data_IF_383023375066
#
_entry.id   IF_383023375066
#
_cell.length_a   1.000
_cell.length_b   1.000
_cell.length_c   1.000
_cell.angle_alpha   90.00
_cell.angle_beta   90.00
_cell.angle_gamma   90.00
#
_symmetry.space_group_name_H-M   'P 1'
#
loop_
_entity.id
_entity.type
_entity.pdbx_description
1 polymer ?
#
# COMPACT_ATOMS: atom_id res chain seq x y z
N UNK A 1 -20.86 -7.88 -1.75
CA UNK A 1 -21.19 -8.39 -0.74
C UNK A 1 -20.40 -7.89 0.38
N UNK A 2 -20.41 -8.22 1.54
CA UNK A 2 -19.46 -7.15 2.58
C UNK A 2 -18.39 -7.72 2.54
N UNK A 3 -17.93 -8.80 1.88
CA UNK A 3 -16.16 -8.54 2.32
C UNK A 3 -15.88 -7.54 1.47
N UNK A 4 -15.79 -7.24 0.56
CA UNK A 4 -15.81 -6.08 -0.46
C UNK A 4 -15.20 -4.77 0.91
N UNK A 5 -16.10 -4.50 1.66
CA UNK A 5 -15.22 -3.59 2.90
C UNK A 5 -14.34 -3.86 3.65
N UNK A 6 -14.74 -5.20 4.13
CA UNK A 6 -13.23 -6.30 4.90
C UNK A 6 -12.29 -5.87 3.80
N UNK A 7 -12.43 -5.90 2.59
CA UNK A 7 -10.70 -6.42 1.66
C UNK A 7 -10.26 -4.95 1.94
N UNK A 8 -11.25 -3.92 1.92
CA UNK A 8 -10.25 -2.35 1.64
C UNK A 8 -9.51 -1.93 2.92
N UNK A 9 -10.61 -2.55 3.46
CA UNK A 9 -9.93 -2.52 5.11
C UNK A 9 -8.04 -2.72 5.49
N UNK A 10 -8.46 -4.39 5.49
CA UNK A 10 -7.30 -5.39 5.23
C UNK A 10 -6.15 -4.54 4.21
N UNK A 11 -6.79 -3.85 3.00
CA UNK A 11 -5.39 -3.53 1.92
C UNK A 11 -4.98 -2.43 2.59
N UNK A 12 -6.08 -1.90 3.16
CA UNK A 12 -5.31 -0.20 3.69
C UNK A 12 -4.14 -0.15 4.59
N UNK A 13 -4.74 -1.33 5.78
CA UNK A 13 -3.99 -1.26 6.81
C UNK A 13 -2.27 -2.07 6.56
N UNK A 14 -2.44 -2.84 5.63
CA UNK A 14 -1.22 -3.76 4.75
C UNK A 14 -0.37 -2.11 3.71
N UNK A 15 -1.00 -1.75 3.44
CA UNK A 15 -0.63 -0.73 2.78
C UNK A 15 0.15 0.28 3.92
N UNK A 16 -0.58 0.93 5.02
CA UNK A 16 0.01 1.69 5.74
C UNK A 16 1.03 1.43 6.45
N UNK A 17 1.54 -0.02 6.78
CA UNK A 17 2.22 -0.92 7.62
C UNK A 17 3.47 -0.82 6.80
N UNK A 18 3.35 -1.31 5.49
CA UNK A 18 4.35 -0.94 4.06
C UNK A 18 4.76 0.33 3.96
N UNK A 19 3.99 1.11 4.10
CA UNK A 19 4.72 2.38 3.72
C UNK A 19 5.13 2.83 5.02
N UNK A 20 4.72 2.56 6.32
CA UNK A 20 5.51 2.66 7.55
C UNK A 20 7.23 2.40 7.45
N UNK A 21 7.04 1.21 6.96
CA UNK A 21 8.50 0.01 6.84
C UNK A 21 9.19 1.04 5.85
N UNK A 22 8.85 1.15 4.64
CA UNK A 22 9.46 2.09 3.72
C UNK A 22 9.77 2.98 4.01
N UNK A 23 9.26 4.04 4.41
CA UNK A 23 9.41 5.72 5.36
C UNK A 23 11.01 5.23 5.87
N UNK A 24 11.34 4.52 7.17
CA UNK A 24 12.28 4.22 7.95
C UNK A 24 13.32 3.86 7.19
N UNK A 25 13.53 3.05 5.76
CA UNK A 25 14.35 2.71 5.01
C UNK A 25 15.01 3.55 3.73
N UNK A 26 13.90 4.21 3.57
CA UNK A 26 14.25 5.36 2.93
C UNK A 26 15.33 6.51 3.66
N UNK A 27 14.01 7.14 5.20
CA UNK A 27 15.09 7.23 5.74
C UNK A 27 16.31 7.48 5.93
N UNK A 28 16.83 5.94 5.95
CA UNK A 28 18.58 5.49 6.42
C UNK A 28 19.29 5.56 5.37
N UNK A 29 18.72 5.22 3.61
CA UNK A 29 19.35 5.42 2.43
C UNK A 29 19.37 6.85 2.34
N UNK A 30 18.96 8.03 2.45
CA UNK A 30 18.96 9.54 2.16
C UNK A 30 19.67 9.95 3.48
N UNK A 31 19.97 9.22 4.24
CA UNK A 31 20.72 9.87 5.03
C UNK A 31 21.86 10.04 5.10
N UNK A 32 22.90 10.32 5.78
CA UNK A 32 24.52 10.28 6.13
C UNK A 32 25.18 9.21 5.49
N UNK A 33 24.74 7.72 5.63
CA UNK A 33 25.37 6.45 5.75
C UNK A 33 24.67 5.69 4.47
N UNK A 34 23.95 6.34 3.80
CA UNK A 34 23.29 5.77 2.01
C UNK A 34 23.68 4.43 2.46
N UNK A 35 23.14 3.49 3.07
CA UNK A 35 22.69 2.25 3.60
C UNK A 35 22.09 1.51 2.41
N UNK A 36 22.83 0.58 1.49
CA UNK A 36 22.44 0.15 0.25
C UNK A 36 21.14 -1.33 0.79
N UNK A 37 21.57 -1.72 1.95
CA UNK A 37 20.84 -2.66 2.21
C UNK A 37 19.18 -2.43 2.40
N UNK A 38 18.69 -1.13 3.51
CA UNK A 38 18.26 -0.22 3.13
C UNK A 38 17.06 0.44 2.09
N UNK A 39 18.65 0.22 0.95
CA UNK A 39 17.38 0.74 -0.38
C UNK A 39 17.05 -0.58 -1.20
N UNK A 40 17.95 -1.40 -0.97
CA UNK A 40 17.25 -2.87 -1.63
C UNK A 40 15.88 -3.15 -0.69
N UNK A 41 15.90 -3.19 0.58
CA UNK A 41 14.80 -3.29 1.16
C UNK A 41 13.40 -2.40 0.86
N UNK A 42 13.87 -1.10 1.02
CA UNK A 42 12.84 0.13 0.16
C UNK A 42 12.35 -0.28 -0.98
N UNK A 43 13.21 -0.87 -1.92
CA UNK A 43 12.80 -1.05 -3.67
C UNK A 43 11.75 -2.12 -3.45
N UNK A 44 12.10 -3.30 -2.71
CA UNK A 44 11.44 -4.64 -2.61
C UNK A 44 9.63 -4.18 -2.17
N UNK A 45 9.98 -3.04 -0.88
CA UNK A 45 8.59 -2.78 0.25
C UNK A 45 7.84 -2.08 -0.93
N UNK A 46 8.54 -1.26 -1.70
CA UNK A 46 7.51 -0.68 -2.67
C UNK A 46 7.27 -1.27 -3.80
N UNK A 47 7.56 -2.10 -4.56
CA UNK A 47 7.49 -3.45 -5.23
C UNK A 47 6.03 -3.59 -4.56
N UNK A 48 5.76 -4.36 -3.71
CA UNK A 48 4.91 -4.91 -2.59
C UNK A 48 4.03 -4.19 -2.63
N UNK A 49 4.31 -2.58 -2.68
CA UNK A 49 3.42 -1.43 -2.70
C UNK A 49 2.58 -1.64 -3.87
N UNK A 50 2.95 -1.42 -4.87
CA UNK A 50 2.56 -1.52 -6.00
C UNK A 50 1.66 -2.60 -6.68
N UNK A 51 2.04 -3.91 -6.21
CA UNK A 51 1.05 -4.78 -6.19
C UNK A 51 -0.27 -4.62 -5.71
N UNK A 52 0.30 -4.50 -4.21
CA UNK A 52 -1.11 -3.63 -3.48
C UNK A 52 -2.31 -2.64 -4.05
N UNK A 53 -1.26 -2.52 -4.40
CA UNK A 53 -2.23 -0.99 -4.96
C UNK A 53 -3.27 -0.99 -5.90
N UNK A 54 -3.06 -1.89 -7.14
CA UNK A 54 -3.67 -2.65 -8.04
C UNK A 54 -4.95 -2.91 -7.48
N UNK A 55 -4.84 -3.85 -6.88
CA UNK A 55 -6.42 -5.02 -6.14
C UNK A 55 -7.20 -3.61 -5.12
N UNK A 56 -6.14 -2.67 -4.46
CA UNK A 56 -6.88 -1.41 -3.57
C UNK A 56 -7.97 -0.55 -4.79
N UNK A 57 -7.32 -0.34 -5.62
CA UNK A 57 -7.67 0.60 -6.47
C UNK A 57 -9.30 -0.01 -6.98
N UNK A 58 -9.14 -1.60 -7.37
CA UNK A 58 -10.10 -1.92 -7.76
C UNK A 58 -11.14 -2.09 -6.97
N UNK A 59 -11.17 -2.30 -5.61
CA UNK A 59 -12.01 -2.74 -4.54
C UNK A 59 -12.41 -1.06 -4.74
N UNK A 60 -12.54 -0.17 -3.98
CA UNK A 60 -12.41 1.07 -4.41
C UNK A 60 -13.44 1.60 -5.28
N UNK A 61 -13.20 0.89 -6.74
CA UNK A 61 -13.93 1.26 -8.27
C UNK A 61 -15.02 1.10 -7.83
N UNK A 62 -15.24 -0.26 -7.45
CA UNK A 62 -16.35 -1.77 -7.13
C UNK A 62 -17.21 -0.96 -5.85
N UNK A 63 -16.60 -0.52 -5.32
CA UNK A 63 -17.26 0.44 -4.01
C UNK A 63 -18.16 1.27 -4.62
N UNK A 64 -17.31 2.06 -5.09
CA UNK A 64 -18.05 3.52 -5.90
C UNK A 64 -19.15 3.01 -6.79
N UNK A 65 -19.17 2.47 -7.37
CA UNK A 65 -20.65 1.75 -8.28
C UNK A 65 -21.78 1.27 -7.27
N UNK A 66 -21.10 0.81 -6.56
CA UNK A 66 -22.66 0.10 -5.88
C UNK A 66 -23.14 1.43 -5.03
N UNK A 67 -22.23 2.50 -4.28
CA UNK A 67 -22.89 3.88 -3.97
C UNK A 67 -23.46 4.12 -5.05
N UNK A 68 -23.03 4.84 -5.94
CA UNK A 68 -23.81 5.16 -7.43
C UNK A 68 -24.92 4.45 -7.64
N UNK A 69 -24.95 3.30 -7.57
CA UNK A 69 -26.25 2.88 -7.89
C UNK A 69 -27.63 3.29 -7.26
N UNK A 70 -27.23 3.36 -5.64
CA UNK A 70 -28.34 3.39 -5.30
C UNK A 70 -28.88 5.11 -5.00
N UNK A 71 -28.17 5.79 -5.56
CA UNK A 71 -28.79 7.32 -6.37
C UNK A 71 -29.60 7.24 -7.67
#
# INVERSE_FOLDING_TARGET
MFYDDHNIDEQYQKLRKLLIETEGDLYKFIGKTKNDTAALRARKILKEIEELIIPLRKSIQLQRQDNKSQY
#
